data_IF_498909209678
#
_entry.id   IF_498909209678
#
_cell.length_a   1.000
_cell.length_b   1.000
_cell.length_c   1.000
_cell.angle_alpha   90.00
_cell.angle_beta   90.00
_cell.angle_gamma   90.00
#
_symmetry.space_group_name_H-M   'P 1'
#
loop_
_entity.id
_entity.type
_entity.pdbx_description
1 polymer ?
#
# COMPACT_ATOMS: atom_id res chain seq x y z
N UNK A 1 -82.99 14.40 -19.07
CA UNK A 1 -83.07 14.04 -20.85
C UNK A 1 -81.30 14.49 -21.38
N UNK A 2 -80.76 12.94 -22.17
CA UNK A 2 -79.75 13.48 -22.79
C UNK A 2 -78.65 14.29 -22.94
N UNK A 3 -77.54 14.17 -23.07
CA UNK A 3 -76.16 13.89 -23.83
C UNK A 3 -76.29 15.60 -24.84
N UNK A 4 -75.16 15.55 -24.41
CA UNK A 4 -73.55 15.89 -25.39
C UNK A 4 -72.62 16.24 -24.67
N UNK A 5 -71.42 15.84 -24.91
CA UNK A 5 -70.09 15.81 -26.05
C UNK A 5 -69.20 17.07 -25.36
N UNK A 6 -67.69 17.01 -25.13
CA UNK A 6 -66.65 16.51 -26.04
C UNK A 6 -65.46 15.97 -25.45
N UNK A 7 -64.55 15.16 -25.31
CA UNK A 7 -63.61 15.27 -25.60
C UNK A 7 -62.23 16.02 -24.36
N UNK A 8 -61.24 15.68 -23.45
CA UNK A 8 -59.92 15.78 -23.45
C UNK A 8 -59.07 14.58 -22.89
N UNK A 9 -58.63 14.31 -23.73
CA UNK A 9 -57.38 13.16 -23.25
C UNK A 9 -56.98 13.42 -23.03
N UNK A 10 -55.41 12.61 -22.14
CA UNK A 10 -54.22 12.86 -21.32
C UNK A 10 -53.90 13.72 -20.17
N UNK A 11 -53.16 13.47 -19.51
CA UNK A 11 -51.89 13.85 -18.19
C UNK A 11 -53.44 12.78 -17.36
N UNK A 12 -52.88 11.55 -16.66
CA UNK A 12 -51.33 11.34 -15.75
C UNK A 12 -51.46 9.57 -16.00
N UNK A 13 -50.46 9.76 -16.37
CA UNK A 13 -49.98 8.15 -16.51
C UNK A 13 -48.43 7.88 -16.58
N UNK A 14 -47.42 8.48 -15.96
CA UNK A 14 -46.35 8.11 -15.83
C UNK A 14 -45.28 9.09 -14.99
N UNK A 15 -45.47 8.56 -13.63
CA UNK A 15 -44.45 8.83 -12.69
C UNK A 15 -44.52 7.74 -11.36
N UNK A 16 -44.31 7.05 -11.76
CA UNK A 16 -43.41 5.95 -10.82
C UNK A 16 -42.49 5.13 -11.50
N UNK A 17 -41.09 5.64 -11.66
CA UNK A 17 -40.15 4.89 -11.66
C UNK A 17 -38.64 6.02 -11.59
N UNK A 18 -38.19 5.90 -10.58
CA UNK A 18 -36.51 6.74 -10.13
C UNK A 18 -36.88 6.67 -8.72
N UNK A 19 -36.22 5.91 -8.10
CA UNK A 19 -35.59 6.28 -6.41
C UNK A 19 -35.30 4.67 -5.92
N UNK A 20 -34.19 3.45 -6.87
CA UNK A 20 -33.72 2.67 -5.84
C UNK A 20 -32.09 2.90 -6.59
N UNK A 21 -31.40 3.42 -6.07
CA UNK A 21 -30.12 3.18 -6.84
C UNK A 21 -28.90 3.44 -5.95
N UNK A 22 -29.18 4.69 -5.09
CA UNK A 22 -28.73 5.51 -4.09
C UNK A 22 -27.48 4.62 -2.95
N UNK A 23 -27.82 3.22 -2.33
CA UNK A 23 -27.20 2.64 -1.58
C UNK A 23 -26.31 1.83 -2.07
N UNK A 24 -26.45 1.59 -3.10
CA UNK A 24 -25.67 0.55 -4.08
C UNK A 24 -24.52 1.14 -4.60
N UNK A 25 -24.69 2.30 -5.56
CA UNK A 25 -23.95 3.38 -5.75
C UNK A 25 -22.51 3.84 -4.84
N UNK A 26 -23.45 4.14 -3.49
CA UNK A 26 -22.42 4.23 -2.43
C UNK A 26 -21.39 3.46 -1.91
N UNK A 27 -21.87 2.23 -1.74
CA UNK A 27 -21.06 1.30 -1.25
C UNK A 27 -20.28 1.18 -2.09
N UNK A 28 -20.21 0.81 -3.98
CA UNK A 28 -19.50 0.98 -4.95
C UNK A 28 -18.22 1.69 -4.77
N UNK A 29 -18.76 3.37 -4.96
CA UNK A 29 -17.66 4.02 -4.86
C UNK A 29 -16.78 4.01 -3.22
N UNK A 30 -17.44 3.41 -2.31
CA UNK A 30 -16.53 2.90 -1.04
C UNK A 30 -15.72 2.10 -1.11
N UNK A 31 -16.35 0.94 -2.24
CA UNK A 31 -15.51 -0.15 -2.19
C UNK A 31 -14.19 0.27 -3.43
N UNK A 32 -14.53 0.99 -3.98
CA UNK A 32 -13.46 1.68 -5.49
C UNK A 32 -12.10 1.81 -4.86
N UNK A 33 -12.84 3.10 -3.64
CA UNK A 33 -11.90 3.96 -2.43
C UNK A 33 -10.67 3.36 -1.98
N UNK A 34 -11.24 1.92 -1.43
CA UNK A 34 -10.82 1.02 -0.98
C UNK A 34 -9.59 0.50 -1.49
N UNK A 35 -10.30 -0.16 -2.68
CA UNK A 35 -9.15 -0.39 -3.35
C UNK A 35 -7.93 0.36 -4.10
N UNK A 36 -8.16 1.67 -4.51
CA UNK A 36 -7.66 2.58 -5.08
C UNK A 36 -6.43 2.95 -3.84
N UNK A 37 -6.92 2.96 -2.67
CA UNK A 37 -6.02 2.96 -1.53
C UNK A 37 -5.43 2.08 -1.37
N UNK A 38 -5.57 0.76 -0.96
CA UNK A 38 -4.61 -0.89 -1.32
C UNK A 38 -3.84 -0.68 -2.59
N UNK A 39 -3.94 -0.73 -3.40
CA UNK A 39 -3.02 0.00 -4.75
C UNK A 39 -1.87 0.74 -4.57
N UNK A 40 -2.07 1.83 -3.89
CA UNK A 40 -1.69 2.66 -3.38
C UNK A 40 -0.41 2.89 -2.42
N UNK A 41 -1.15 1.59 -1.07
CA UNK A 41 0.27 1.40 -0.26
C UNK A 41 0.71 0.09 -1.15
N UNK A 42 0.65 -0.64 -2.18
CA UNK A 42 1.59 -1.78 -2.23
C UNK A 42 2.61 -0.67 -3.22
N UNK A 43 1.92 0.49 -3.80
CA UNK A 43 2.87 1.37 -4.63
C UNK A 43 3.97 1.82 -3.57
N UNK A 44 3.64 2.41 -2.77
CA UNK A 44 4.55 2.84 -1.67
C UNK A 44 5.47 1.95 -0.83
N UNK A 45 5.02 0.68 -0.18
CA UNK A 45 5.66 -0.32 -0.11
C UNK A 45 7.03 -0.89 -0.80
N UNK A 46 6.41 -0.90 -2.53
CA UNK A 46 7.40 -1.18 -3.21
C UNK A 46 8.81 0.14 -3.14
N UNK A 47 8.02 1.38 -3.43
CA UNK A 47 9.22 2.35 -2.97
C UNK A 47 9.33 2.44 -2.21
N UNK A 48 9.40 2.12 -0.88
CA UNK A 48 9.86 2.00 0.44
C UNK A 48 11.19 0.96 0.15
N UNK A 49 10.83 -0.14 -0.33
CA UNK A 49 11.42 -1.33 -0.41
C UNK A 49 12.78 -1.07 -1.93
N UNK A 50 12.70 0.04 -2.42
CA UNK A 50 13.02 0.28 -3.93
C UNK A 50 14.52 1.17 -2.34
N UNK A 51 13.83 2.36 -2.04
CA UNK A 51 14.54 3.25 -1.43
C UNK A 51 15.60 2.79 -0.92
N UNK A 52 15.34 1.37 0.19
CA UNK A 52 15.73 0.70 1.09
C UNK A 52 17.18 -0.35 0.67
N UNK A 53 16.79 -0.87 -0.37
CA UNK A 53 17.45 -1.47 -1.55
C UNK A 53 19.21 -0.73 -1.67
N UNK A 54 18.74 0.69 -2.03
CA UNK A 54 19.25 1.69 -2.61
C UNK A 54 20.28 1.98 -1.41
N UNK A 55 19.97 1.61 -0.39
CA UNK A 55 21.18 2.60 0.53
C UNK A 55 22.32 1.44 0.53
N UNK A 56 23.38 2.54 0.89
CA UNK A 56 24.78 1.80 0.54
C UNK A 56 25.27 1.27 2.12
N UNK A 57 25.68 0.60 2.44
CA UNK A 57 26.42 0.05 3.71
C UNK A 57 27.66 0.23 3.69
N UNK A 58 28.49 0.19 2.24
CA UNK A 58 30.22 0.27 2.53
C UNK A 58 30.17 0.61 1.16
N UNK A 59 31.90 1.22 1.01
CA UNK A 59 32.06 1.65 -0.27
C UNK A 59 31.90 0.81 -1.58
N UNK A 60 31.55 -0.55 -1.69
CA UNK A 60 31.15 -1.28 -2.77
C UNK A 60 30.00 -2.47 -2.64
N UNK A 61 29.24 -1.88 -1.45
CA UNK A 61 28.02 -3.16 -0.70
C UNK A 61 27.08 -2.33 -0.80
N UNK A 62 25.85 -2.40 -0.93
CA UNK A 62 24.62 -1.77 -0.84
C UNK A 62 23.51 -2.95 -0.23
N UNK A 63 22.34 -2.71 0.60
CA UNK A 63 21.63 -3.16 1.16
C UNK A 63 20.67 -4.63 0.15
N UNK A 64 20.47 -3.76 -1.19
CA UNK A 64 20.01 -4.94 -2.42
C UNK A 64 20.96 -5.84 -2.22
N UNK A 65 22.69 -6.04 -2.13
CA UNK A 65 23.56 -6.93 -2.49
C UNK A 65 23.17 -7.89 -1.68
N UNK A 66 22.85 -7.68 0.08
CA UNK A 66 22.23 -8.28 0.99
C UNK A 66 21.13 -9.03 0.87
N UNK A 67 20.25 -8.53 0.41
CA UNK A 67 18.77 -8.94 0.16
C UNK A 67 18.55 -9.81 -0.63
N UNK A 68 19.83 -9.51 -1.73
CA UNK A 68 19.74 -10.79 -2.90
C UNK A 68 20.67 -11.87 -2.41
N UNK A 69 21.29 -12.32 -1.57
CA UNK A 69 21.38 -13.67 -0.90
C UNK A 69 21.15 -14.79 -0.64
N UNK A 70 19.90 -14.45 -0.53
CA UNK A 70 18.93 -15.46 -0.13
C UNK A 70 17.68 -15.17 -0.55
N UNK A 71 16.58 -15.84 -0.66
CA UNK A 71 15.19 -15.90 -0.44
C UNK A 71 14.89 -15.72 0.97
N UNK A 72 15.05 -16.17 1.92
CA UNK A 72 14.76 -16.06 3.32
C UNK A 72 15.43 -14.35 3.73
N UNK A 73 16.09 -14.46 3.68
CA UNK A 73 16.29 -12.82 3.89
C UNK A 73 15.69 -12.21 3.15
N UNK A 74 15.34 -12.20 1.83
CA UNK A 74 14.73 -11.32 1.05
C UNK A 74 12.86 -11.39 1.34
N UNK A 75 12.48 -12.13 1.84
CA UNK A 75 11.26 -12.44 2.93
C UNK A 75 11.38 -12.34 3.75
N UNK A 76 12.05 -12.23 4.83
CA UNK A 76 12.34 -11.56 6.12
C UNK A 76 12.75 -9.52 5.82
N UNK A 77 12.87 -9.43 4.83
CA UNK A 77 12.95 -7.76 4.49
C UNK A 77 11.65 -7.12 3.97
N UNK A 78 11.27 -8.19 3.11
CA UNK A 78 9.91 -7.91 2.53
C UNK A 78 8.57 -7.84 3.69
N UNK A 79 8.70 -8.72 4.75
CA UNK A 79 7.96 -8.87 5.79
C UNK A 79 8.25 -7.44 6.40
N UNK A 80 9.61 -7.03 7.13
CA UNK A 80 9.46 -5.74 7.71
C UNK A 80 9.32 -4.83 7.65
N UNK A 81 9.38 -4.27 5.60
CA UNK A 81 9.29 -3.09 5.07
C UNK A 81 7.56 -3.22 4.92
N UNK A 82 7.04 -4.03 4.78
CA UNK A 82 5.19 -4.19 5.27
C UNK A 82 4.81 -3.66 6.25
N UNK A 83 5.72 -3.46 7.42
CA UNK A 83 5.29 -2.75 8.85
C UNK A 83 6.13 -1.53 8.83
N UNK A 84 6.23 -0.70 7.82
CA UNK A 84 5.63 0.96 7.66
C UNK A 84 4.92 1.32 7.91
N UNK A 85 4.71 2.46 8.48
CA UNK A 85 3.12 3.67 8.80
C UNK A 85 2.86 4.28 7.49
N UNK A 86 1.85 4.46 7.30
CA UNK A 86 1.41 5.48 6.41
C UNK A 86 0.93 6.61 7.91
N UNK A 87 1.20 7.95 7.14
CA UNK A 87 1.00 9.11 7.51
C UNK A 87 -0.08 9.74 7.01
N UNK A 88 -0.28 9.36 5.39
CA UNK A 88 -1.21 10.41 5.20
C UNK A 88 -1.71 9.85 3.76
N UNK A 89 -3.43 9.90 3.62
CA UNK A 89 -4.03 8.87 2.41
C UNK A 89 -4.64 10.26 1.46
N UNK A 90 -4.65 10.24 0.54
CA UNK A 90 -5.14 11.75 -0.17
C UNK A 90 -6.22 10.57 -1.24
N UNK A 91 -7.34 10.49 -1.43
CA UNK A 91 -8.06 10.42 -2.44
C UNK A 91 -8.71 11.77 -3.40
N UNK A 92 -8.75 11.22 -4.76
CA UNK A 92 -8.89 12.57 -5.26
C UNK A 92 -10.10 12.07 -6.35
N UNK A 93 -10.99 13.19 -7.06
CA UNK A 93 -12.00 12.82 -7.52
C UNK A 93 -11.87 12.11 -8.97
N UNK A 94 -11.16 11.82 -9.51
CA UNK A 94 -10.60 11.16 -10.87
C UNK A 94 -10.27 9.70 -10.67
N UNK A 95 -10.83 9.11 -9.17
CA UNK A 95 -10.34 7.94 -8.80
C UNK A 95 -8.93 7.08 -8.29
N UNK A 96 -7.91 8.53 -8.11
CA UNK A 96 -6.85 8.03 -8.03
C UNK A 96 -6.73 8.00 -6.63
N UNK A 97 -5.61 7.38 -5.68
CA UNK A 97 -5.31 7.53 -4.75
C UNK A 97 -3.75 7.42 -4.19
N UNK A 98 -3.59 8.34 -3.41
CA UNK A 98 -1.98 8.51 -2.98
C UNK A 98 -1.68 8.28 -1.45
N UNK A 99 -0.57 7.52 -1.16
CA UNK A 99 -0.30 7.23 0.55
C UNK A 99 0.94 7.64 0.82
N UNK A 100 1.31 8.00 1.38
CA UNK A 100 2.70 9.01 2.24
C UNK A 100 2.59 7.40 3.36
N UNK A 101 3.83 7.20 3.40
CA UNK A 101 4.27 5.97 4.23
C UNK A 101 5.88 6.45 4.49
N UNK A 102 6.03 6.19 5.96
CA UNK A 102 7.37 7.13 6.73
C UNK A 102 8.02 5.33 7.22
N UNK A 103 9.19 5.56 7.15
CA UNK A 103 10.00 4.78 8.03
C UNK A 103 11.38 4.83 8.93
N UNK A 104 11.39 4.85 9.75
CA UNK A 104 12.89 5.51 10.81
C UNK A 104 13.86 4.25 10.05
N UNK A 105 15.21 5.32 9.80
CA UNK A 105 16.45 4.92 8.98
C UNK A 105 16.69 3.71 10.28
N UNK A 106 16.44 4.09 11.57
CA UNK A 106 17.12 3.30 12.49
C UNK A 106 16.80 2.08 12.99
N UNK A 107 15.28 1.75 13.03
CA UNK A 107 14.31 1.16 12.61
C UNK A 107 15.01 -0.04 11.53
N UNK A 108 15.18 0.58 10.18
CA UNK A 108 15.88 -0.21 9.03
C UNK A 108 17.14 -1.36 8.84
N UNK A 109 18.14 -0.01 10.02
CA UNK A 109 19.08 -0.73 10.59
C UNK A 109 19.12 -1.82 11.45
N UNK A 110 18.33 -1.56 12.22
CA UNK A 110 18.09 -2.85 13.56
C UNK A 110 17.75 -3.74 12.85
N UNK A 111 16.73 -3.73 11.46
CA UNK A 111 16.21 -5.16 11.27
C UNK A 111 17.16 -5.89 10.31
N UNK A 112 18.10 -4.94 9.35
CA UNK A 112 18.43 -5.63 8.79
C UNK A 112 19.82 -6.40 9.59
N UNK A 113 20.48 -5.39 10.36
CA UNK A 113 21.36 -6.75 11.33
C UNK A 113 20.81 -7.48 12.31
N UNK A 114 19.21 -7.68 12.34
CA UNK A 114 18.63 -9.23 12.80
C UNK A 114 18.15 -10.08 11.86
N UNK A 115 18.12 -9.63 10.41
CA UNK A 115 17.70 -10.46 9.46
C UNK A 115 19.35 -11.42 9.22
N UNK A 116 20.23 -10.23 9.35
CA UNK A 116 21.64 -10.94 8.77
C UNK A 116 22.26 -11.80 10.26
N UNK A 117 21.82 -11.32 11.83
CA UNK A 117 21.80 -13.02 12.58
C UNK A 117 21.28 -13.89 12.70
N UNK A 118 19.93 -14.29 11.74
CA UNK A 118 18.92 -14.99 11.85
C UNK A 118 19.19 -15.50 10.67
N UNK A 119 19.54 -15.09 9.48
CA UNK A 119 19.41 -16.10 8.51
C UNK A 119 20.43 -15.87 7.51
N UNK A 120 21.91 -15.22 7.55
CA UNK A 120 22.41 -15.44 7.18
C UNK A 120 23.87 -16.09 7.86
N UNK A 121 23.84 -17.21 6.50
CA UNK A 121 25.35 -18.09 7.45
C UNK A 121 26.26 -17.90 6.14
N UNK A 122 26.80 -16.57 5.75
CA UNK A 122 27.88 -16.52 4.58
C UNK A 122 28.73 -16.05 4.78
N UNK A 123 30.14 -15.65 3.89
CA UNK A 123 31.31 -15.36 4.50
C UNK A 123 31.49 -13.80 4.14
N UNK A 124 30.49 -13.59 2.80
CA UNK A 124 30.70 -11.94 2.28
C UNK A 124 29.89 -11.35 3.08
N UNK A 125 29.29 -11.34 3.57
CA UNK A 125 28.30 -9.94 4.69
C UNK A 125 28.86 -10.28 5.94
N UNK A 126 29.72 -11.04 7.01
CA UNK A 126 29.76 -11.55 7.92
C UNK A 126 30.14 -10.13 8.96
N UNK A 127 31.25 -9.68 8.23
CA UNK A 127 31.66 -8.46 9.11
C UNK A 127 31.54 -7.00 8.67
N UNK A 128 30.11 -7.34 7.91
CA UNK A 128 29.16 -5.90 6.94
C UNK A 128 28.57 -5.49 8.54
N UNK A 129 29.08 -4.46 8.78
CA UNK A 129 28.45 -3.53 9.45
C UNK A 129 26.73 -2.88 9.21
N UNK A 130 25.49 -3.01 9.46
CA UNK A 130 24.24 -2.24 8.91
C UNK A 130 24.30 -0.36 9.36
N UNK A 131 24.38 -0.71 10.29
CA UNK A 131 25.17 0.98 11.12
C UNK A 131 26.23 2.06 10.05
N UNK A 132 26.55 1.39 9.27
CA UNK A 132 27.68 2.16 8.44
C UNK A 132 26.55 3.12 7.65
N UNK A 133 25.38 2.49 7.69
CA UNK A 133 24.59 3.35 6.60
C UNK A 133 24.13 4.70 6.80
N UNK A 134 24.47 4.75 8.17
CA UNK A 134 24.23 5.90 9.04
C UNK A 134 25.13 6.98 8.64
N UNK A 135 26.12 6.57 8.03
CA UNK A 135 27.40 7.35 7.69
C UNK A 135 26.89 8.32 6.47
N UNK A 136 26.56 7.48 5.35
CA UNK A 136 25.95 7.25 3.97
C UNK A 136 24.58 8.72 4.09
N UNK A 137 23.29 8.23 4.96
CA UNK A 137 22.42 8.88 4.92
C UNK A 137 22.29 9.74 5.80
N UNK A 138 21.72 10.91 5.65
CA UNK A 138 21.73 11.95 6.78
C UNK A 138 20.39 12.28 6.98
N UNK A 139 19.68 11.70 6.55
CA UNK A 139 18.21 11.40 6.94
C UNK A 139 17.28 10.72 8.05
N UNK A 140 17.22 11.13 8.94
CA UNK A 140 16.49 9.91 10.24
C UNK A 140 15.22 9.57 9.86
N UNK A 141 14.51 9.52 8.50
CA UNK A 141 13.29 9.22 8.44
C UNK A 141 13.27 9.01 7.25
N UNK A 142 13.22 7.94 6.12
CA UNK A 142 12.38 8.04 4.96
C UNK A 142 11.03 8.02 4.39
N UNK A 143 10.69 8.54 3.70
CA UNK A 143 9.08 9.18 3.29
C UNK A 143 9.27 8.36 2.26
N UNK A 144 8.29 8.40 1.71
CA UNK A 144 7.92 7.71 0.29
C UNK A 144 6.01 7.89 -0.41
N UNK A 145 6.06 8.61 -1.51
CA UNK A 145 4.61 8.51 -1.42
C UNK A 145 4.38 7.77 -2.76
N UNK A 146 3.31 6.55 -2.55
CA UNK A 146 2.61 5.95 -3.34
C UNK A 146 1.60 6.14 -3.93
N UNK A 147 1.29 6.15 -5.25
CA UNK A 147 -0.03 6.13 -6.10
C UNK A 147 -0.98 4.64 -6.92
N UNK A 148 -2.18 4.80 -6.33
CA UNK A 148 -2.99 3.63 -7.04
C UNK A 148 -3.93 4.11 -7.40
N UNK A 149 -4.59 3.37 -8.10
CA UNK A 149 -5.82 3.30 -8.82
C UNK A 149 -6.71 1.82 -9.39
N UNK A 150 -7.49 1.86 -8.82
CA UNK A 150 -8.56 0.88 -9.07
C UNK A 150 -8.14 -0.25 -10.66
N UNK A 151 -8.33 -1.06 -10.78
CA UNK A 151 -7.95 -1.79 -11.98
C UNK A 151 -9.48 -2.32 -12.44
N UNK A 152 -9.83 -1.99 -13.04
CA UNK A 152 -12.05 -2.02 -13.56
C UNK A 152 -12.09 -3.85 -13.58
N UNK A 153 -11.07 -4.77 -13.91
CA UNK A 153 -11.21 -6.04 -13.44
C UNK A 153 -11.05 -6.68 -12.33
N UNK A 154 -10.52 -5.33 -11.03
CA UNK A 154 -10.43 -5.87 -9.92
C UNK A 154 -11.93 -6.03 -8.98
N UNK A 155 -12.41 -5.28 -9.73
CA UNK A 155 -14.05 -5.01 -9.02
C UNK A 155 -14.79 -6.24 -9.36
N UNK A 156 -14.77 -7.49 -10.26
CA UNK A 156 -15.87 -8.55 -10.71
C UNK A 156 -14.73 -9.44 -10.06
N UNK A 157 -13.69 -9.40 -9.56
CA UNK A 157 -13.64 -11.05 -9.16
C UNK A 157 -12.81 -11.07 -7.61
N UNK A 158 -13.82 -11.67 -7.17
CA UNK A 158 -13.31 -11.58 -5.30
C UNK A 158 -11.89 -13.03 -4.64
N UNK A 159 -11.71 -13.20 -6.01
CA UNK A 159 -10.40 -14.13 -5.54
C UNK A 159 -8.87 -13.50 -5.76
N UNK A 160 -8.80 -12.48 -6.68
CA UNK A 160 -7.85 -12.01 -6.49
C UNK A 160 -7.85 -10.55 -5.93
N UNK A 161 -9.09 -9.63 -5.43
CA UNK A 161 -9.03 -9.15 -4.69
C UNK A 161 -8.70 -9.90 -2.81
N UNK A 162 -9.27 -10.83 -2.45
CA UNK A 162 -8.49 -11.67 -1.64
C UNK A 162 -6.32 -11.76 -1.79
N UNK A 163 -6.54 -11.90 -2.80
CA UNK A 163 -4.81 -11.95 -2.95
C UNK A 163 -3.94 -10.50 -2.54
N UNK A 164 -4.67 -9.62 -2.59
CA UNK A 164 -4.52 -8.23 -2.77
C UNK A 164 -4.36 -7.58 -1.03
N UNK A 165 -5.34 -8.03 -0.43
CA UNK A 165 -5.58 -7.84 1.09
C UNK A 165 -5.06 -8.35 2.31
N UNK A 166 -4.21 -9.16 1.56
CA UNK A 166 -2.96 -9.56 2.91
C UNK A 166 -1.82 -10.54 2.68
N UNK A 167 -1.04 -9.36 3.09
CA UNK A 167 0.43 -9.93 4.11
C UNK A 167 0.31 -9.13 5.02
N UNK A 168 -0.25 -9.72 5.91
CA UNK A 168 0.60 -9.69 7.79
C UNK A 168 -0.20 -8.57 8.65
N UNK A 169 -1.00 -8.68 9.47
CA UNK A 169 -1.33 -7.77 10.74
C UNK A 169 -1.35 -9.30 12.26
N UNK A 170 -0.33 -9.22 12.22
CA UNK A 170 -0.04 -9.29 13.55
C UNK A 170 0.26 -8.42 14.91
N UNK A 171 -0.31 -7.66 14.82
CA UNK A 171 -0.71 -6.65 15.43
C UNK A 171 -1.52 -6.07 16.00
N UNK A 172 -1.50 -5.94 16.96
CA UNK A 172 -2.85 -5.36 18.11
C UNK A 172 -2.46 -4.02 18.20
N UNK A 173 -3.64 -3.50 17.51
CA UNK A 173 -3.70 -1.65 18.09
C UNK A 173 -4.97 -1.89 18.26
N UNK A 174 -4.83 -0.69 19.50
CA UNK A 174 -6.15 -0.59 21.03
C UNK A 174 -6.65 0.36 19.82
N UNK A 175 -8.02 0.83 19.77
CA UNK A 175 -8.51 2.11 19.30
C UNK A 175 -8.08 3.62 20.14
N UNK A 176 -7.23 3.00 21.35
CA UNK A 176 -7.22 4.02 22.44
C UNK A 176 -5.71 5.27 21.55
N UNK A 177 -6.05 6.27 21.38
CA UNK A 177 -5.34 7.29 21.11
C UNK A 177 -5.62 7.68 19.18
N UNK A 178 -6.74 7.08 19.15
CA UNK A 178 -7.28 7.11 17.67
C UNK A 178 -8.25 8.15 17.79
N UNK A 179 -8.49 9.20 17.21
CA UNK A 179 -8.95 10.56 17.40
C UNK A 179 -10.68 10.18 16.73
N UNK A 180 -10.52 9.41 15.62
CA UNK A 180 -11.55 9.23 15.21
C UNK A 180 -12.92 7.80 15.76
N UNK A 181 -11.93 7.27 16.60
CA UNK A 181 -12.48 6.17 17.09
C UNK A 181 -12.97 6.71 18.80
N UNK A 182 -12.13 7.38 19.13
CA UNK A 182 -12.25 7.93 20.57
C UNK A 182 -13.63 8.92 20.27
N UNK A 183 -14.01 9.67 19.19
CA UNK A 183 -15.40 10.53 18.75
C UNK A 183 -15.93 9.56 18.38
N UNK A 184 -16.42 8.27 18.30
CA UNK A 184 -17.18 7.13 17.37
C UNK A 184 -18.08 7.07 18.75
N UNK A 185 -19.27 6.97 18.07
CA UNK A 185 -20.86 5.80 19.76
C UNK A 185 -19.76 4.81 19.54
N UNK A 186 -19.59 4.74 21.35
CA UNK A 186 -19.98 3.13 21.39
C UNK A 186 -20.02 1.43 20.73
N UNK A 187 -21.39 2.09 20.41
CA UNK A 187 -22.18 1.18 19.61
C UNK A 187 -21.98 1.30 18.28
N UNK A 188 -21.70 2.20 17.51
CA UNK A 188 -20.90 2.00 16.38
C UNK A 188 -19.31 1.05 16.36
N UNK A 189 -19.00 1.36 17.35
CA UNK A 189 -17.14 1.03 17.62
C UNK A 189 -17.59 -0.86 17.67
N UNK A 190 -18.71 -1.02 18.50
CA UNK A 190 -19.37 -2.42 18.51
C UNK A 190 -19.94 -3.01 17.06
N UNK A 191 -20.81 -2.41 16.48
CA UNK A 191 -21.01 -2.94 15.28
C UNK A 191 -19.75 -2.61 14.02
N UNK A 192 -18.38 -2.28 13.91
CA UNK A 192 -17.84 -2.11 13.03
C UNK A 192 -16.87 -3.83 13.58
N UNK A 193 -16.62 -3.70 14.53
CA UNK A 193 -15.97 -4.73 15.19
C UNK A 193 -16.96 -5.86 14.93
N UNK A 194 -17.87 -5.97 15.34
CA UNK A 194 -19.05 -7.16 14.54
C UNK A 194 -19.22 -7.23 13.02
N UNK A 195 -18.59 -6.41 12.63
CA UNK A 195 -19.08 -6.75 11.01
C UNK A 195 -17.85 -7.19 10.75
N UNK A 196 -16.61 -7.05 11.02
CA UNK A 196 -15.16 -7.45 11.15
C UNK A 196 -14.96 -8.81 11.43
N UNK A 197 -15.78 -9.15 12.60
CA UNK A 197 -15.85 -10.67 12.98
C UNK A 197 -16.59 -11.33 11.93
N UNK A 198 -17.66 -10.49 11.49
CA UNK A 198 -18.58 -11.87 10.39
C UNK A 198 -18.14 -11.75 9.02
N UNK A 199 -16.84 -10.88 8.82
CA UNK A 199 -16.46 -10.70 7.66
C UNK A 199 -15.61 -12.03 7.47
N UNK A 200 -14.49 -11.77 8.51
CA UNK A 200 -13.60 -12.72 8.89
C UNK A 200 -14.11 -14.15 9.06
N UNK A 201 -15.20 -14.38 9.44
CA UNK A 201 -15.88 -15.93 9.78
C UNK A 201 -16.65 -16.35 8.03
N UNK A 202 -16.94 -15.31 7.30
CA UNK A 202 -17.19 -15.55 5.99
C UNK A 202 -15.74 -16.16 4.82
N UNK A 203 -15.04 -15.47 4.97
CA UNK A 203 -13.83 -16.32 4.65
C UNK A 203 -12.45 -17.07 5.45
N UNK A 204 -13.18 -17.26 6.40
CA UNK A 204 -12.55 -18.65 6.35
C UNK A 204 -13.48 -19.63 6.59
N UNK A 205 -14.85 -19.37 6.26
CA UNK A 205 -15.74 -20.47 5.67
C UNK A 205 -15.43 -21.10 4.02
N UNK A 206 -15.43 -19.96 3.55
CA UNK A 206 -15.14 -19.77 2.18
C UNK A 206 -13.33 -20.69 2.20
N UNK A 207 -12.60 -20.21 2.63
CA UNK A 207 -10.83 -20.80 2.96
C UNK A 207 -11.32 -22.56 2.93
N UNK A 208 -11.97 -22.80 4.21
CA UNK A 208 -12.42 -24.44 4.61
C UNK A 208 -12.99 -25.05 3.21
N UNK A 209 -13.91 -24.77 2.68
CA UNK A 209 -15.12 -25.00 2.03
C UNK A 209 -14.25 -25.53 0.77
N UNK A 210 -13.16 -24.68 0.29
CA UNK A 210 -12.12 -24.50 -0.92
C UNK A 210 -11.28 -25.62 -0.69
N UNK A 211 -11.10 -26.27 0.68
CA UNK A 211 -9.93 -27.39 0.79
C UNK A 211 -10.36 -28.82 0.01
N UNK A 212 -9.47 -29.09 -0.59
CA UNK A 212 -8.89 -30.62 -1.00
C UNK A 212 -9.22 -31.79 -0.27
N UNK A 213 -10.16 -32.70 -0.17
CA UNK A 213 -10.55 -34.10 0.70
C UNK A 213 -9.50 -34.93 -0.26
N UNK A 214 -9.89 -35.23 -1.31
CA UNK A 214 -9.57 -36.22 -2.50
C UNK A 214 -8.86 -35.19 -4.03
N UNK A 215 -8.67 -36.08 -4.77
CA UNK A 215 -8.42 -35.33 -6.31
C UNK A 215 -9.20 -34.53 -6.66
N UNK A 216 -10.71 -34.84 -6.32
CA UNK A 216 -11.49 -34.60 -7.11
C UNK A 216 -12.61 -33.99 -6.40
N UNK A 217 -12.49 -34.34 -5.00
CA UNK A 217 -13.45 -33.73 -4.13
C UNK A 217 -13.44 -32.63 -3.37
N UNK A 218 -13.86 -31.63 -2.85
CA UNK A 218 -13.33 -30.44 -1.40
C UNK A 218 -14.21 -30.55 -0.88
N UNK A 219 -14.25 -30.17 0.47
CA UNK A 219 -14.78 -29.92 1.69
C UNK A 219 -16.21 -29.29 1.24
N UNK A 220 -16.59 -28.29 0.48
CA UNK A 220 -17.52 -27.49 -0.17
C UNK A 220 -18.68 -28.77 -0.62
N UNK A 221 -18.14 -29.76 -1.23
CA UNK A 221 -19.11 -30.83 -1.65
C UNK A 221 -19.68 -31.60 -0.87
N UNK A 222 -18.93 -32.11 0.38
CA UNK A 222 -19.25 -32.59 1.71
C UNK A 222 -20.22 -31.43 2.45
N UNK A 223 -20.12 -30.18 2.63
CA UNK A 223 -20.99 -29.37 3.52
C UNK A 223 -21.95 -28.49 2.44
N UNK A 224 -21.84 -29.59 1.48
CA UNK A 224 -23.55 -28.90 0.55
C UNK A 224 -24.81 -30.49 0.58
N UNK A 225 -24.07 -31.71 0.78
CA UNK A 225 -24.60 -32.82 1.12
C UNK A 225 -26.21 -32.82 1.90
N UNK A 226 -26.04 -32.02 2.92
CA UNK A 226 -27.22 -31.97 3.78
C UNK A 226 -26.92 -30.70 4.80
N UNK A 227 -28.31 -30.08 4.59
CA UNK A 227 -28.50 -28.48 6.19
C UNK A 227 -28.17 -28.82 7.19
N UNK A 228 -28.11 -30.21 7.79
CA UNK A 228 -27.73 -30.22 8.95
C UNK A 228 -26.08 -29.95 9.13
N UNK A 229 -25.72 -31.06 7.90
CA UNK A 229 -24.07 -30.55 7.86
C UNK A 229 -23.71 -28.99 7.68
N UNK A 230 -24.31 -28.38 6.56
CA UNK A 230 -24.41 -27.46 6.55
C UNK A 230 -24.61 -26.11 7.57
N UNK A 231 -25.25 -26.31 8.81
CA UNK A 231 -26.06 -25.87 9.90
C UNK A 231 -24.62 -26.08 11.07
N UNK A 232 -24.29 -27.38 11.07
CA UNK A 232 -23.57 -28.07 11.83
C UNK A 232 -21.82 -26.94 11.30
N UNK A 233 -21.66 -27.23 10.26
CA UNK A 233 -20.41 -26.30 9.84
C UNK A 233 -20.12 -24.94 10.35
N UNK A 234 -21.31 -24.42 9.53
CA UNK A 234 -21.52 -22.79 9.82
C UNK A 234 -21.49 -22.36 11.71
N UNK A 235 -21.82 -23.07 12.70
CA UNK A 235 -21.40 -23.27 13.67
C UNK A 235 -20.34 -23.23 14.21
N UNK A 236 -19.76 -24.20 14.03
CA UNK A 236 -17.91 -24.79 13.91
C UNK A 236 -17.19 -23.17 13.58
N UNK A 237 -17.74 -22.60 12.39
CA UNK A 237 -16.90 -21.05 11.58
C UNK A 237 -16.99 -20.35 12.53
N UNK A 238 -17.96 -20.05 13.23
CA UNK A 238 -18.57 -18.61 14.00
C UNK A 238 -17.96 -18.99 15.40
N UNK A 239 -17.78 -20.62 15.62
CA UNK A 239 -17.34 -20.77 17.57
C UNK A 239 -15.71 -20.53 16.88
N UNK A 240 -14.81 -20.18 16.11
CA UNK A 240 -13.30 -20.18 15.36
C UNK A 240 -13.82 -18.52 16.54
N UNK A 241 -12.22 -18.58 17.33
CA UNK A 241 -11.69 -17.53 18.40
C UNK A 241 -11.05 -16.13 17.55
N UNK A 242 -11.64 -15.26 17.67
CA UNK A 242 -10.99 -13.94 17.13
C UNK A 242 -9.59 -13.39 17.88
N UNK A 243 -8.80 -13.64 17.77
CA UNK A 243 -7.62 -13.56 18.23
C UNK A 243 -7.30 -11.81 18.92
N UNK A 244 -7.21 -11.42 17.42
CA UNK A 244 -6.73 -9.93 17.78
C UNK A 244 -7.79 -8.92 17.02
N UNK A 245 -7.79 -7.14 17.30
CA UNK A 245 -8.67 -6.30 16.66
C UNK A 245 -7.93 -5.67 16.34
N UNK A 246 -7.84 -5.13 15.27
CA UNK A 246 -6.87 -3.86 14.87
C UNK A 246 -7.83 -2.79 14.49
N UNK A 247 -7.71 -1.51 15.15
CA UNK A 247 -8.59 -0.14 14.64
C UNK A 247 -7.84 0.60 13.99
N UNK A 248 -7.81 1.26 12.78
CA UNK A 248 -6.83 2.20 11.82
C UNK A 248 -7.71 3.38 11.92
N UNK A 249 -6.91 4.36 11.71
CA UNK A 249 -7.53 5.56 11.93
C UNK A 249 -8.01 6.11 10.63
N UNK A 250 -8.26 5.38 9.36
CA UNK A 250 -9.23 5.34 8.74
C UNK A 250 -10.82 5.27 8.84
N UNK A 251 -10.93 4.93 10.52
CA UNK A 251 -12.36 4.32 10.58
C UNK A 251 -12.76 2.42 10.67
N UNK A 252 -12.05 2.13 9.94
CA UNK A 252 -11.80 0.57 9.63
C UNK A 252 -10.92 -0.34 11.04
N UNK A 253 -11.79 -1.41 11.32
CA UNK A 253 -11.37 -2.13 12.09
C UNK A 253 -11.24 -4.00 11.16
N UNK A 254 -9.93 -4.50 11.93
CA UNK A 254 -9.59 -5.66 11.25
C UNK A 254 -9.83 -6.91 12.20
N UNK A 255 -10.30 -7.59 12.13
CA UNK A 255 -10.39 -8.94 13.29
C UNK A 255 -9.75 -9.93 12.33
N UNK A 256 -8.98 -10.57 13.17
CA UNK A 256 -8.04 -11.84 13.05
C UNK A 256 -8.95 -12.91 13.51
N UNK A 257 -9.10 -14.12 12.42
CA UNK A 257 -9.71 -15.19 12.78
C UNK A 257 -7.88 -16.45 12.94
N UNK A 258 -8.11 -17.28 13.63
CA UNK A 258 -6.94 -18.26 13.50
C UNK A 258 -7.35 -19.57 14.31
N UNK A 259 -7.12 -20.79 13.48
CA UNK A 259 -7.49 -21.85 13.19
C UNK A 259 -6.47 -22.84 12.64
N UNK A 260 -6.37 -24.04 13.36
CA UNK A 260 -5.29 -25.15 13.06
C UNK A 260 -6.20 -26.10 12.20
N UNK A 261 -5.41 -26.31 10.87
CA UNK A 261 -5.73 -27.57 10.07
C UNK A 261 -6.14 -29.05 10.98
N UNK A 262 -5.46 -29.18 12.27
CA UNK A 262 -5.77 -30.50 12.60
C UNK A 262 -7.55 -30.07 13.40
N UNK A 263 -7.90 -28.82 13.85
CA UNK A 263 -9.23 -28.46 14.33
C UNK A 263 -9.95 -28.49 13.41
N UNK A 264 -9.78 -27.93 11.82
CA UNK A 264 -10.41 -28.13 11.01
C UNK A 264 -11.16 -29.70 10.49
N UNK A 265 -10.12 -30.68 10.42
CA UNK A 265 -10.08 -31.95 10.36
C UNK A 265 -10.78 -32.91 11.53
N UNK A 266 -11.08 -32.43 12.26
CA UNK A 266 -11.37 -33.07 13.56
C UNK A 266 -13.50 -32.77 13.37
N UNK A 267 -12.96 -31.55 13.63
CA UNK A 267 -14.48 -30.96 13.56
C UNK A 267 -15.40 -31.51 12.27
N UNK A 268 -14.62 -31.82 10.97
CA UNK A 268 -15.45 -32.31 9.86
C UNK A 268 -15.47 -33.93 9.93
N UNK A 269 -14.68 -33.96 10.32
CA UNK A 269 -14.48 -35.97 10.79
C UNK A 269 -15.83 -35.92 11.39
N UNK A 270 -15.82 -35.04 13.38
CA UNK A 270 -16.99 -35.24 13.77
C UNK A 270 -18.71 -34.79 13.06
N UNK A 271 -18.30 -34.15 12.23
CA UNK A 271 -19.92 -33.58 11.75
C UNK A 271 -20.51 -35.03 10.65
N UNK A 272 -19.13 -35.52 9.90
CA UNK A 272 -19.45 -36.54 9.18
C UNK A 272 -20.00 -37.64 9.68
N UNK A 273 -19.30 -38.03 11.19
CA UNK A 273 -20.06 -38.81 11.89
C UNK A 273 -21.23 -38.95 12.66
N UNK A 274 -21.74 -37.64 12.55
CA UNK A 274 -22.49 -37.28 13.32
C UNK A 274 -24.32 -37.32 12.63
N UNK A 275 -23.95 -36.37 11.15
CA UNK A 275 -25.23 -36.00 10.19
C UNK A 275 -24.76 -36.67 9.20
N UNK A 276 -23.43 -37.54 8.65
CA UNK A 276 -23.43 -37.90 7.00
C UNK A 276 -24.53 -39.20 7.22
N UNK A 277 -25.51 -39.67 6.60
CA UNK A 277 -26.18 -41.03 6.46
C UNK A 277 -25.85 -41.43 4.59
N UNK A 278 -25.05 -40.95 3.83
CA UNK A 278 -24.86 -41.53 2.56
C UNK A 278 -23.76 -41.79 2.15
N UNK A 279 -24.08 -42.49 0.97
CA UNK A 279 -22.85 -43.37 0.66
C UNK A 279 -21.38 -42.94 0.08
N UNK A 280 -21.76 -41.65 -0.63
CA UNK A 280 -20.87 -40.75 -1.46
C UNK A 280 -19.51 -40.44 -0.43
N UNK A 281 -19.41 -39.97 0.53
CA UNK A 281 -18.34 -39.31 1.78
C UNK A 281 -17.70 -40.66 2.51
N UNK A 282 -18.55 -41.68 2.51
CA UNK A 282 -19.06 -42.60 3.73
C UNK A 282 -17.06 -43.56 3.70
N UNK A 283 -16.36 -43.39 2.53
CA UNK A 283 -15.06 -44.18 2.24
C UNK A 283 -14.22 -42.85 2.24
N UNK A 284 -14.69 -41.70 2.59
CA UNK A 284 -14.10 -40.57 1.95
C UNK A 284 -13.37 -40.34 3.33
N UNK A 285 -11.75 -40.47 3.10
CA UNK A 285 -10.85 -39.86 4.80
C UNK A 285 -10.66 -38.51 4.65
N UNK A 286 -11.53 -37.85 5.53
CA UNK A 286 -11.31 -36.50 5.53
C UNK A 286 -9.95 -35.94 5.89
N UNK A 287 -8.94 -36.81 6.71
CA UNK A 287 -7.83 -36.70 6.62
C UNK A 287 -6.79 -36.55 5.51
N UNK A 288 -7.23 -36.54 4.38
CA UNK A 288 -6.31 -36.30 3.35
C UNK A 288 -5.77 -34.47 2.98
N UNK A 289 -6.72 -33.98 3.41
CA UNK A 289 -7.07 -32.68 3.09
C UNK A 289 -5.39 -32.78 3.73
N UNK A 290 -5.11 -32.87 5.04
CA UNK A 290 -3.66 -33.14 5.52
C UNK A 290 -2.64 -33.45 4.33
N UNK A 291 -2.69 -34.13 3.27
CA UNK A 291 -2.13 -34.27 2.00
C UNK A 291 -1.97 -33.08 0.82
N UNK A 292 -3.03 -32.33 0.62
CA UNK A 292 -3.02 -30.77 -0.07
C UNK A 292 -2.47 -29.64 0.90
N UNK A 293 -2.37 -29.63 1.62
CA UNK A 293 -2.42 -28.25 2.57
C UNK A 293 -1.37 -28.30 3.65
N UNK A 294 0.13 -27.65 2.72
CA UNK A 294 1.34 -27.18 3.49
C UNK A 294 1.00 -26.74 4.85
N UNK A 295 0.38 -25.69 5.15
CA UNK A 295 -0.39 -24.64 6.07
C UNK A 295 -0.63 -25.55 7.55
N UNK A 296 0.06 -25.44 8.43
CA UNK A 296 -0.89 -26.21 9.60
C UNK A 296 -1.71 -25.30 10.29
N UNK A 297 -1.42 -23.75 10.05
CA UNK A 297 -2.45 -22.49 10.44
C UNK A 297 -3.00 -22.17 9.59
N UNK A 298 -3.92 -21.67 9.88
CA UNK A 298 -5.22 -20.65 8.94
C UNK A 298 -5.25 -19.52 9.39
N UNK A 299 -4.79 -18.63 8.72
CA UNK A 299 -4.96 -17.12 9.93
C UNK A 299 -6.22 -16.32 8.34
N UNK A 300 -6.88 -15.65 9.14
CA UNK A 300 -8.05 -15.10 8.25
C UNK A 300 -8.10 -13.63 8.66
N UNK A 301 -8.65 -12.48 7.64
CA UNK A 301 -8.40 -11.24 8.39
C UNK A 301 -10.00 -10.87 7.60
N UNK A 302 -11.11 -10.47 8.63
CA UNK A 302 -12.15 -9.53 8.26
C UNK A 302 -12.39 -8.24 8.33
N UNK A 303 -12.73 -7.15 7.56
CA UNK A 303 -12.60 -6.28 8.26
C UNK A 303 -13.84 -5.75 7.67
N UNK A 304 -14.46 -4.19 8.76
CA UNK A 304 -15.57 -3.71 8.45
C UNK A 304 -15.54 -1.97 8.51
N UNK A 305 -16.09 -1.18 8.74
CA UNK A 305 -15.93 0.73 8.82
C UNK A 305 -17.00 0.61 9.76
N UNK A 306 -16.14 1.64 10.57
CA UNK A 306 -17.09 2.29 11.09
C UNK A 306 -18.45 3.06 10.46
N UNK A 307 -19.76 2.91 11.10
CA UNK A 307 -21.17 3.02 10.50
C UNK A 307 -21.01 4.81 10.53
N UNK A 308 -21.72 4.96 9.60
CA UNK A 308 -21.94 6.67 9.46
C UNK A 308 -23.48 7.21 10.26
N UNK A 309 -24.32 6.35 10.93
CA UNK A 309 -25.61 6.23 10.57
C UNK A 309 -26.01 7.09 12.08
N UNK A 310 -24.87 7.41 13.52
CA UNK A 310 -24.79 7.68 14.80
C UNK A 310 -24.25 8.69 14.76
N UNK A 311 -23.11 8.90 14.27
CA UNK A 311 -21.62 9.54 14.18
C UNK A 311 -22.14 11.20 13.85
N UNK A 312 -22.47 12.10 14.56
CA UNK A 312 -22.71 13.15 13.55
C UNK A 312 -21.80 13.76 12.38
N UNK A 313 -22.20 14.14 11.28
CA UNK A 313 -21.30 14.57 10.79
C UNK A 313 -20.68 15.94 10.98
N UNK A 314 -19.42 16.16 11.34
CA UNK A 314 -18.98 17.93 11.32
C UNK A 314 -19.21 18.63 10.38
N UNK A 315 -19.24 19.95 9.81
CA UNK A 315 -19.93 20.81 8.78
C UNK A 315 -17.98 20.68 8.41
N UNK A 316 -17.64 20.34 7.38
CA UNK A 316 -16.96 20.49 6.49
C UNK A 316 -16.04 22.04 6.43
N UNK A 317 -15.21 22.61 7.55
CA UNK A 317 -14.48 23.85 7.45
C UNK A 317 -13.86 24.15 5.62
N UNK A 318 -13.87 25.32 5.44
CA UNK A 318 -12.79 25.53 4.24
C UNK A 318 -11.00 25.31 4.95
N UNK A 319 -10.24 24.78 4.04
CA UNK A 319 -8.87 24.52 4.81
C UNK A 319 -8.08 25.99 5.03
N UNK A 320 -7.84 25.91 6.18
CA UNK A 320 -6.73 27.24 5.97
C UNK A 320 -5.29 26.81 5.72
N UNK A 321 -4.89 28.49 4.97
CA UNK A 321 -3.38 29.02 4.86
C UNK A 321 -2.73 28.07 5.91
N UNK A 322 -1.22 27.61 5.68
CA UNK A 322 -0.10 27.41 6.38
C UNK A 322 0.68 28.40 5.95
N UNK A 323 1.35 29.52 6.85
CA UNK A 323 2.23 29.89 6.78
C UNK A 323 3.64 29.44 7.50
N UNK A 324 4.94 29.41 7.21
CA UNK A 324 5.84 29.21 7.63
C UNK A 324 6.90 29.19 8.95
N UNK A 325 6.95 27.94 9.68
CA UNK A 325 7.91 28.06 11.22
C UNK A 325 8.92 27.27 10.95
N UNK A 326 9.81 27.76 11.29
CA UNK A 326 11.08 27.44 11.34
C UNK A 326 11.93 26.15 11.51
N UNK A 327 12.93 25.83 10.60
CA UNK A 327 14.00 24.85 11.03
C UNK A 327 15.26 25.22 11.53
N UNK A 328 15.56 25.35 12.33
CA UNK A 328 16.79 25.74 12.68
C UNK A 328 18.15 25.02 11.68
N UNK A 329 18.96 25.16 11.10
CA UNK A 329 20.07 24.62 10.20
C UNK A 329 21.31 24.47 10.48
N UNK A 330 22.08 23.20 11.08
CA UNK A 330 23.42 23.46 10.94
C UNK A 330 23.78 23.62 9.52
N UNK A 331 24.76 24.53 9.69
CA UNK A 331 25.30 24.95 8.73
C UNK A 331 26.64 24.22 7.69
N UNK A 332 26.61 23.34 6.39
CA UNK A 332 27.49 23.20 5.76
C UNK A 332 28.75 23.62 5.61
N UNK A 333 30.01 23.38 5.80
CA UNK A 333 31.04 24.44 5.68
C UNK A 333 32.09 24.65 4.62
N UNK A 334 31.02 24.59 3.06
CA UNK A 334 30.90 25.07 2.20
C UNK A 334 30.55 26.43 1.66
N UNK A 335 30.75 26.91 0.64
CA UNK A 335 30.34 28.42 0.38
C UNK A 335 29.56 27.27 -0.82
N UNK A 336 27.95 27.81 -0.88
CA UNK A 336 27.22 27.35 -1.75
C UNK A 336 27.27 27.86 -2.89
N UNK A 337 27.47 27.65 -4.13
CA UNK A 337 27.28 28.22 -5.36
C UNK A 337 25.68 29.51 -5.42
N UNK A 338 25.83 30.42 -6.18
CA UNK A 338 24.38 31.47 -5.88
C UNK A 338 23.08 30.49 -6.89
N UNK A 339 23.13 29.27 -7.39
CA UNK A 339 22.43 28.68 -7.76
C UNK A 339 21.56 27.32 -6.64
N UNK A 340 22.55 27.30 -5.87
CA UNK A 340 22.04 26.34 -5.04
C UNK A 340 20.87 26.78 -3.64
N UNK A 341 20.61 27.79 -3.59
CA UNK A 341 19.58 28.66 -3.09
C UNK A 341 18.52 28.99 -4.11
N UNK A 342 18.58 28.70 -5.40
CA UNK A 342 17.52 28.63 -6.20
C UNK A 342 16.10 27.77 -6.37
N UNK A 343 15.40 27.86 -6.85
CA UNK A 343 14.29 26.39 -7.45
C UNK A 343 14.44 26.97 -8.96
N UNK A 344 14.12 25.83 -9.53
CA UNK A 344 13.82 25.16 -10.87
C UNK A 344 12.78 24.84 -11.28
N UNK A 345 11.89 24.59 -12.51
CA UNK A 345 10.49 24.12 -12.89
C UNK A 345 11.34 23.59 -13.83
N UNK A 346 10.40 22.31 -14.20
CA UNK A 346 10.29 22.04 -15.68
C UNK A 346 8.97 21.21 -15.28
N UNK A 347 8.39 21.70 -16.67
CA UNK A 347 7.37 21.23 -17.38
C UNK A 347 7.16 19.74 -17.89
N UNK A 348 6.95 18.66 -17.60
CA UNK A 348 6.84 17.46 -19.03
C UNK A 348 5.68 16.96 -19.01
N UNK A 349 5.34 16.58 -19.91
CA UNK A 349 4.22 15.99 -20.88
C UNK A 349 4.16 14.80 -21.41
N UNK A 350 3.02 13.90 -20.60
CA UNK A 350 2.55 12.30 -20.77
C UNK A 350 0.86 12.85 -22.00
N UNK A 351 1.44 11.13 -22.54
CA UNK A 351 0.48 11.30 -23.57
C UNK A 351 -0.31 9.49 -22.61
N UNK A 352 -1.27 9.83 -22.74
CA UNK A 352 -2.32 8.68 -22.08
C UNK A 352 -1.69 7.29 -23.24
N UNK A 353 -1.43 6.20 -23.09
CA UNK A 353 -1.65 5.01 -23.84
C UNK A 353 -2.83 4.47 -24.53
N UNK A 354 -2.97 3.97 -25.82
CA UNK A 354 -3.77 3.65 -26.58
C UNK A 354 -4.45 2.20 -25.94
N UNK A 355 -3.79 1.20 -25.21
CA UNK A 355 -3.59 0.08 -23.85
C UNK A 355 -4.29 0.47 -23.13
N UNK A 356 -4.49 1.39 -22.68
CA UNK A 356 -5.38 1.82 -21.59
C UNK A 356 -6.66 0.88 -21.01
N UNK A 357 -7.18 0.45 -20.19
CA UNK A 357 -8.42 -0.61 -20.12
C UNK A 357 -9.27 0.48 -19.43
N UNK A 358 -8.94 1.65 -18.94
CA UNK A 358 -9.97 2.54 -18.54
C UNK A 358 -9.27 4.01 -18.63
N UNK A 359 -10.33 5.06 -18.45
CA UNK A 359 -9.96 6.14 -18.96
C UNK A 359 -8.79 6.55 -17.58
N UNK A 360 -9.41 6.58 -16.51
CA UNK A 360 -8.28 6.89 -15.38
C UNK A 360 -7.22 6.15 -15.29
N UNK A 361 -7.08 4.68 -15.82
CA UNK A 361 -5.84 4.24 -15.79
C UNK A 361 -5.01 5.11 -17.37
N UNK A 362 -5.71 5.43 -17.85
CA UNK A 362 -4.87 6.22 -19.13
C UNK A 362 -4.22 7.32 -19.29
N UNK A 363 -5.38 7.98 -17.68
CA UNK A 363 -4.57 9.19 -17.17
C UNK A 363 -3.51 8.82 -16.29
N UNK A 364 -3.77 7.90 -15.39
CA UNK A 364 -2.44 7.63 -14.50
C UNK A 364 -1.05 7.12 -15.03
N UNK A 365 -1.35 6.63 -16.20
CA UNK A 365 -0.06 6.31 -17.00
C UNK A 365 0.55 7.65 -18.30
N UNK A 366 -0.69 8.73 -18.33
CA UNK A 366 -0.18 9.75 -18.90
C UNK A 366 0.40 10.63 -17.61
N UNK A 367 -0.04 10.43 -16.61
CA UNK A 367 0.88 11.21 -15.27
C UNK A 367 2.16 11.05 -15.07
N UNK A 368 2.46 9.57 -15.12
CA UNK A 368 3.61 8.98 -14.72
C UNK A 368 4.37 9.24 -16.19
N UNK A 369 3.92 9.38 -17.15
CA UNK A 369 4.58 9.39 -18.57
C UNK A 369 5.35 10.77 -18.40
N UNK A 370 4.54 11.92 -17.53
CA UNK A 370 4.18 13.22 -17.38
C UNK A 370 5.43 13.78 -16.71
N UNK A 371 5.36 13.11 -15.38
CA UNK A 371 6.36 12.55 -14.48
C UNK A 371 7.59 12.79 -14.58
N UNK A 372 7.99 11.44 -15.95
CA UNK A 372 9.04 11.21 -16.09
C UNK A 372 9.67 11.89 -16.48
N UNK A 373 8.96 12.79 -17.70
CA UNK A 373 9.39 13.74 -19.09
C UNK A 373 9.80 14.75 -18.22
N UNK A 374 9.18 15.27 -16.69
CA UNK A 374 9.96 16.78 -16.00
C UNK A 374 10.75 16.20 -15.30
N UNK A 375 11.04 14.96 -15.05
CA UNK A 375 11.90 14.35 -14.09
C UNK A 375 13.20 14.75 -14.70
N UNK A 376 13.13 14.36 -16.48
CA UNK A 376 14.21 14.44 -17.04
C UNK A 376 14.68 15.37 -17.55
N UNK A 377 13.53 16.53 -17.88
CA UNK A 377 14.00 18.17 -17.60
C UNK A 377 14.63 18.66 -17.00
N UNK A 378 14.64 18.59 -15.63
CA UNK A 378 15.02 18.89 -14.09
C UNK A 378 16.63 18.53 -14.08
N UNK A 379 16.53 17.23 -14.39
CA UNK A 379 17.80 16.30 -14.39
C UNK A 379 18.49 16.94 -15.26
N UNK A 380 18.02 17.24 -16.81
CA UNK A 380 19.16 18.01 -17.67
C UNK A 380 19.23 19.41 -17.20
N UNK A 381 18.76 19.86 -16.47
CA UNK A 381 19.04 21.66 -16.05
C UNK A 381 19.91 21.76 -14.94
N UNK A 382 19.84 20.35 -13.88
CA UNK A 382 20.72 20.08 -13.09
C UNK A 382 22.14 19.72 -13.81
N UNK A 383 22.18 18.85 -14.71
CA UNK A 383 23.53 18.65 -14.77
C UNK A 383 24.11 19.86 -15.46
N UNK A 384 23.17 20.60 -16.40
CA UNK A 384 24.34 21.79 -16.83
C UNK A 384 24.83 22.71 -16.01
N UNK A 385 24.22 22.72 -14.40
CA UNK A 385 24.83 23.72 -13.32
C UNK A 385 26.42 23.50 -13.18
N UNK A 386 26.86 24.66 -13.23
CA UNK A 386 28.06 24.33 -12.57
C UNK A 386 28.92 24.90 -11.52
N UNK A 387 29.72 23.57 -10.80
CA UNK A 387 29.94 23.30 -9.29
C UNK A 387 31.36 24.08 -9.17
N UNK A 388 32.25 24.43 -9.89
CA UNK A 388 33.53 25.10 -10.15
C UNK A 388 33.80 25.89 -11.50
N UNK A 389 34.93 26.68 -11.68
CA UNK A 389 34.85 27.36 -12.77
C UNK A 389 35.00 26.62 -13.79
N UNK A 390 35.72 25.24 -13.82
CA UNK A 390 35.59 24.49 -15.39
C UNK A 390 34.81 23.25 -15.01
N UNK A 391 34.05 22.86 -13.89
CA UNK A 391 33.42 21.49 -13.97
C UNK A 391 32.19 21.51 -13.51
N UNK A 392 31.29 21.42 -14.18
CA UNK A 392 29.44 20.90 -14.11
C UNK A 392 29.35 19.62 -13.37
N UNK A 393 28.02 20.09 -12.97
CA UNK A 393 27.53 18.67 -12.46
C UNK A 393 27.70 17.23 -13.05
N UNK A 394 27.23 17.54 -14.45
CA UNK A 394 27.20 16.33 -15.39
C UNK A 394 28.86 16.04 -15.40
N UNK A 395 30.09 16.72 -15.22
CA UNK A 395 31.56 16.18 -15.30
C UNK A 395 31.74 15.39 -13.54
N UNK A 396 31.04 15.58 -12.67
CA UNK A 396 31.03 15.02 -11.35
C UNK A 396 30.39 13.58 -11.34
N UNK A 397 29.05 13.40 -11.88
CA UNK A 397 28.57 12.63 -12.42
C UNK A 397 28.98 11.27 -13.50
N UNK A 398 29.87 12.21 -14.26
CA UNK A 398 30.75 11.00 -14.95
C UNK A 398 31.58 10.39 -14.40
N UNK A 399 32.50 10.69 -13.44
CA UNK A 399 33.66 10.47 -13.16
C UNK A 399 33.46 9.35 -11.79
N UNK A 400 31.74 9.74 -10.92
CA UNK A 400 31.35 8.88 -10.10
C UNK A 400 29.88 8.20 -9.74
N UNK A 401 29.98 6.87 -10.36
CA UNK A 401 28.54 6.32 -10.23
C UNK A 401 27.73 6.30 -8.92
N UNK A 402 28.62 7.33 -7.90
CA UNK A 402 28.03 7.13 -6.43
C UNK A 402 27.40 8.54 -6.40
N UNK A 403 27.84 10.00 -7.37
CA UNK A 403 27.52 10.72 -7.24
C UNK A 403 25.84 10.52 -8.16
N UNK A 404 26.41 10.13 -9.12
CA UNK A 404 24.94 9.63 -9.98
C UNK A 404 23.63 9.17 -9.49
N UNK A 405 23.74 8.20 -8.45
CA UNK A 405 23.11 7.70 -7.89
C UNK A 405 22.42 8.37 -6.95
N UNK A 406 23.52 9.35 -6.49
CA UNK A 406 22.94 10.39 -5.30
C UNK A 406 21.84 11.77 -5.47
N UNK A 407 22.24 11.78 -6.92
CA UNK A 407 21.59 13.47 -7.51
C UNK A 407 20.50 12.40 -8.48
N UNK A 408 20.50 11.07 -9.00
CA UNK A 408 18.83 10.85 -9.27
C UNK A 408 18.27 10.45 -7.66
N UNK A 409 18.64 10.07 -6.65
CA UNK A 409 17.89 10.29 -5.64
C UNK A 409 17.27 11.29 -5.23
N UNK A 410 18.62 12.87 -5.30
CA UNK A 410 18.04 13.55 -5.06
C UNK A 410 16.61 14.22 -6.10
N UNK A 411 17.12 14.19 -7.42
CA UNK A 411 15.47 14.29 -8.60
C UNK A 411 14.28 13.32 -8.14
N UNK A 412 14.77 11.99 -7.65
CA UNK A 412 13.30 11.19 -7.44
C UNK A 412 12.87 11.75 -6.02
N UNK A 413 13.24 12.39 -5.24
CA UNK A 413 12.67 12.22 -3.90
C UNK A 413 12.70 13.98 -3.77
N UNK A 414 12.97 14.78 -4.34
CA UNK A 414 13.15 16.31 -4.16
C UNK A 414 12.22 16.92 -5.01
N UNK A 415 12.06 16.76 -6.42
CA UNK A 415 11.19 17.14 -6.61
C UNK A 415 9.74 17.01 -6.75
N UNK A 416 8.96 18.07 -6.85
CA UNK A 416 7.43 18.51 -6.23
C UNK A 416 7.09 18.73 -7.64
N UNK A 417 5.76 17.83 -7.02
CA UNK A 417 4.47 18.33 -8.40
C UNK A 417 4.24 19.81 -7.99
N UNK A 418 3.97 20.55 -8.45
CA UNK A 418 3.66 21.93 -8.09
C UNK A 418 2.29 22.51 -9.04
N UNK A 419 2.05 22.01 -10.25
CA UNK A 419 1.19 22.06 -11.06
C UNK A 419 0.94 20.84 -11.99
N UNK A 420 -0.65 20.93 -12.10
CA UNK A 420 -1.09 19.45 -12.82
C UNK A 420 -2.13 19.97 -13.62
N UNK A 421 -2.17 19.95 -15.25
CA UNK A 421 -3.07 20.36 -15.99
C UNK A 421 -3.61 18.81 -17.06
N UNK A 422 -4.51 18.92 -16.97
CA UNK A 422 -5.01 17.47 -17.87
C UNK A 422 -5.71 18.43 -19.31
N UNK A 423 -5.48 18.03 -20.32
CA UNK A 423 -5.57 18.66 -21.50
C UNK A 423 -6.93 17.77 -22.07
N UNK A 424 -7.91 18.24 -22.79
CA UNK A 424 -9.16 17.75 -23.33
C UNK A 424 -8.82 16.64 -24.15
N UNK A 425 -7.48 16.30 -24.85
CA UNK A 425 -6.98 14.93 -25.57
C UNK A 425 -7.08 13.99 -24.23
N UNK A 426 -6.53 14.14 -23.19
CA UNK A 426 -6.20 13.55 -22.06
C UNK A 426 -4.71 13.25 -21.77
N UNK A 427 -3.78 14.01 -22.96
CA UNK A 427 -3.15 14.41 -22.35
C UNK A 427 -2.85 15.18 -20.71
N UNK A 428 -1.47 14.90 -20.43
CA UNK A 428 -1.39 15.54 -18.72
C UNK A 428 -0.17 16.40 -18.74
N UNK A 429 0.01 17.52 -18.81
CA UNK A 429 1.49 18.65 -18.12
C UNK A 429 1.33 18.67 -16.76
N UNK A 430 2.27 18.29 -16.53
CA UNK A 430 2.63 18.39 -14.97
C UNK A 430 4.30 19.26 -14.98
N UNK A 431 3.83 20.09 -14.17
CA UNK A 431 5.20 20.85 -13.90
C UNK A 431 5.51 20.61 -12.45
N UNK A 432 6.98 20.23 -12.48
CA UNK A 432 7.87 19.67 -10.76
C UNK A 432 8.46 20.89 -10.81
N UNK A 433 8.80 21.28 -9.49
CA UNK A 433 9.76 22.36 -9.47
C UNK A 433 10.87 21.32 -7.82
N UNK A 434 12.05 21.65 -8.16
CA UNK A 434 13.11 21.21 -7.25
C UNK A 434 13.75 22.07 -6.71
N UNK A 435 14.20 22.02 -5.08
CA UNK A 435 14.91 22.94 -4.09
C UNK A 435 16.47 22.68 -4.27
N UNK A 436 17.65 23.63 -5.15
CA UNK A 436 18.62 23.35 -5.38
C UNK A 436 19.40 23.32 -4.16
N UNK A 437 19.15 23.90 -3.40
CA UNK A 437 19.38 23.28 -2.02
C UNK A 437 19.73 22.05 -1.45
N UNK A 438 18.89 21.35 -1.69
CA UNK A 438 18.96 19.28 -1.46
C UNK A 438 19.70 18.98 -2.78
N UNK A 439 19.92 19.58 -3.61
CA UNK A 439 20.51 18.90 -4.67
C UNK A 439 22.26 19.67 -4.33
N UNK A 440 22.38 20.34 -3.88
CA UNK A 440 23.62 21.42 -3.74
C UNK A 440 23.93 20.64 -2.12
N UNK A 441 23.52 20.24 -1.39
CA UNK A 441 23.81 19.45 0.33
C UNK A 441 24.46 18.03 0.22
N UNK A 442 23.64 17.37 -1.14
CA UNK A 442 24.27 16.06 -1.31
C UNK A 442 25.39 16.04 -2.19
N UNK A 443 25.69 17.04 -3.10
CA UNK A 443 27.25 17.27 -3.59
C UNK A 443 28.39 18.09 -3.23
N UNK A 444 27.61 18.59 -2.37
CA UNK A 444 28.99 19.34 -1.08
C UNK A 444 29.30 18.41 -0.41
N UNK A 445 28.49 17.56 0.01
CA UNK A 445 29.10 16.03 1.28
C UNK A 445 30.31 15.44 -0.07
N UNK A 446 29.86 15.15 -0.84
CA UNK A 446 31.03 14.31 -1.54
C UNK A 446 32.02 14.98 -2.03
N UNK A 447 32.05 16.20 -2.59
CA UNK A 447 33.18 17.04 -2.53
C UNK A 447 33.81 17.16 -1.35
N UNK A 448 33.31 17.29 0.16
CA UNK A 448 33.72 17.18 1.23
C UNK A 448 34.93 15.67 1.48
N UNK A 449 33.97 14.74 0.91
CA UNK A 449 34.73 13.37 1.07
C UNK A 449 35.91 13.11 0.22
N UNK A 450 35.83 13.44 -0.70
CA UNK A 450 36.55 13.42 -1.95
C UNK A 450 37.92 14.39 -1.47
N UNK A 451 37.71 15.33 -0.64
CA UNK A 451 39.24 16.31 -0.35
C UNK A 451 39.42 15.57 0.57
N UNK A 452 38.72 15.13 1.49
CA UNK A 452 39.61 14.21 2.71
C UNK A 452 40.34 13.49 2.56
N UNK A 453 39.79 12.64 1.61
CA UNK A 453 40.94 11.68 0.85
C UNK A 453 42.27 12.07 0.09
N UNK A 454 41.73 13.03 -0.29
CA UNK A 454 43.06 13.79 -1.35
C UNK A 454 44.15 14.22 -0.16
N UNK A 455 44.03 14.83 0.87
CA UNK A 455 44.32 15.14 2.19
C UNK A 455 45.23 14.33 2.87
N UNK A 456 44.69 12.85 2.88
CA UNK A 456 45.22 11.98 3.56
C UNK A 456 46.39 11.07 2.52
N UNK A 457 46.18 11.69 1.16
CA UNK A 457 47.27 11.06 0.68
C UNK A 457 48.83 12.18 0.32
N UNK A 458 48.76 13.20 1.04
CA UNK A 458 49.93 13.64 0.75
C UNK A 458 50.38 13.84 2.55
#
# INVERSE_FOLDING_TARGET
>A
MKFKAVVLATIVCAAVLVSVSTPMMAQEAAKQKLLAQRAAELDAYRKLAEYVKGLQVDARTYVRDFVCESDEIHTAFRTFIMGAKPIAVRHFEDGTCEVDMEMELERVVTELETIKKRYYHGDRFKDVEFQNIKKYVETKTITVTGSGVVRENLLGDEKVQNEYVSQSPSRKVPWGGIEIWEKANPRDRLMAQRGAEADAYRKLAEYVMGLKITGETKVKDFVTESDEIRTSFNHFIKGVKILNYTYNPDGTVEAEAEIELERIVTELETIKKRYYQGDRFKDVEIQNIKKYVEKKVVKVVGIAALGDKYTPKEPSEPGPSVGPRPSTAEESKFPAPEWANRKIKATGTGVPPEEAESKEQAQLLAEKAAERDAQKKLAEEIYGLKVEAETTVKDFVTQSDVVKTELNKALVVGAKVVDKKVNPDGTVELTMEIDLREVWKRISKYIAEMKKKEGEQK
#
